data_IF_975020343805
#
_entry.id   IF_975020343805
#
_cell.length_a   1.000
_cell.length_b   1.000
_cell.length_c   1.000
_cell.angle_alpha   90.00
_cell.angle_beta   90.00
_cell.angle_gamma   90.00
#
_symmetry.space_group_name_H-M   'P 1'
#
loop_
_entity.id
_entity.type
_entity.pdbx_description
1 polymer ?
#
# COMPACT_ATOMS: atom_id res chain seq x y z
N UNK A 1 -34.68 81.27 4.19
CA UNK A 1 -33.78 79.71 4.59
C UNK A 1 -33.09 79.10 3.23
N UNK A 2 -31.95 78.68 3.36
CA UNK A 2 -31.88 77.73 1.48
C UNK A 2 -31.91 76.48 2.41
N UNK A 3 -32.76 75.88 1.40
CA UNK A 3 -32.71 74.51 1.60
C UNK A 3 -31.55 73.88 0.73
N UNK A 4 -30.43 72.71 1.74
CA UNK A 4 -29.36 71.91 1.49
C UNK A 4 -30.02 71.25 0.43
N UNK A 5 -29.40 70.98 -1.23
CA UNK A 5 -29.29 70.19 -1.84
C UNK A 5 -28.67 69.22 -1.42
N UNK A 6 -29.41 68.46 -0.76
CA UNK A 6 -27.97 66.75 -0.85
C UNK A 6 -28.09 66.25 -2.08
N UNK A 7 -26.64 66.19 -2.24
CA UNK A 7 -26.78 64.83 -3.94
C UNK A 7 -27.03 63.75 -3.85
N UNK A 8 -28.16 63.52 -4.43
CA UNK A 8 -28.41 61.97 -4.77
C UNK A 8 -27.68 61.43 -5.23
N UNK A 9 -26.71 60.38 -4.65
CA UNK A 9 -25.93 59.47 -5.33
C UNK A 9 -27.03 58.85 -6.69
N UNK A 10 -26.58 58.66 -7.81
CA UNK A 10 -27.75 58.06 -8.83
C UNK A 10 -27.68 56.63 -8.84
N UNK A 11 -28.59 56.06 -8.63
CA UNK A 11 -28.39 54.57 -8.42
C UNK A 11 -27.60 53.81 -9.34
N UNK A 12 -27.22 54.70 -10.50
CA UNK A 12 -26.07 53.63 -11.63
C UNK A 12 -24.62 53.92 -10.94
N UNK A 13 -24.46 54.81 -9.78
CA UNK A 13 -22.90 55.41 -10.03
C UNK A 13 -22.63 54.52 -8.47
N UNK A 14 -23.81 54.42 -7.18
CA UNK A 14 -23.81 53.09 -6.70
C UNK A 14 -23.50 51.76 -6.82
N UNK A 15 -24.24 51.49 -8.13
CA UNK A 15 -24.05 49.98 -8.55
C UNK A 15 -22.29 49.84 -9.19
N UNK A 16 -21.99 50.88 -10.19
CA UNK A 16 -20.97 50.79 -10.35
C UNK A 16 -19.63 50.85 -9.51
N UNK A 17 -20.21 51.64 -8.61
CA UNK A 17 -18.61 51.21 -7.61
C UNK A 17 -19.10 50.05 -6.09
N UNK A 18 -20.16 49.59 -5.97
CA UNK A 18 -20.19 48.07 -5.68
C UNK A 18 -19.85 47.12 -6.90
N UNK A 19 -19.93 46.89 -7.74
CA UNK A 19 -18.95 46.19 -8.43
C UNK A 19 -18.02 46.17 -8.73
N UNK A 20 -17.42 47.36 -8.88
CA UNK A 20 -16.04 47.31 -8.32
C UNK A 20 -15.36 46.78 -7.33
N UNK A 21 -15.79 47.54 -6.05
CA UNK A 21 -15.27 46.60 -4.97
C UNK A 21 -15.54 45.29 -4.75
N UNK A 22 -16.69 44.58 -5.19
CA UNK A 22 -16.51 43.29 -5.46
C UNK A 22 -15.45 42.49 -6.04
N UNK A 23 -15.13 43.26 -7.28
CA UNK A 23 -13.98 43.20 -8.12
C UNK A 23 -12.77 43.09 -7.26
N UNK A 24 -12.71 44.34 -6.94
CA UNK A 24 -11.05 44.20 -6.12
C UNK A 24 -11.12 43.46 -4.65
N UNK A 25 -12.21 42.93 -3.85
CA UNK A 25 -12.19 41.88 -3.14
C UNK A 25 -12.22 40.63 -3.62
N UNK A 26 -12.83 40.42 -4.74
CA UNK A 26 -12.66 38.92 -5.41
C UNK A 26 -10.94 39.04 -6.03
N UNK A 27 -10.48 39.72 -6.46
CA UNK A 27 -9.35 39.69 -7.11
C UNK A 27 -8.05 39.46 -5.90
N UNK A 28 -8.69 40.60 -4.71
CA UNK A 28 -7.47 39.91 -2.76
C UNK A 28 -8.17 38.47 -3.00
N UNK A 29 -8.49 38.32 -2.86
CA UNK A 29 -8.91 36.62 -2.53
C UNK A 29 -8.38 35.66 -3.55
N UNK A 30 -8.32 36.24 -4.44
CA UNK A 30 -7.86 35.24 -5.59
C UNK A 30 -6.18 35.25 -5.21
N UNK A 31 -5.45 36.06 -5.29
CA UNK A 31 -4.42 36.80 -5.29
C UNK A 31 -3.70 36.09 -3.78
N UNK A 32 -4.55 36.26 -2.46
CA UNK A 32 -4.51 35.11 -1.00
C UNK A 32 -4.22 34.08 -1.42
N UNK A 33 -5.22 32.75 -2.29
CA UNK A 33 -5.22 32.28 -2.46
C UNK A 33 -3.75 31.69 -3.59
N UNK A 34 -3.12 32.22 -4.66
CA UNK A 34 -2.36 31.96 -5.32
C UNK A 34 -1.05 32.11 -4.21
N UNK A 35 -0.95 33.02 -3.51
CA UNK A 35 0.28 33.24 -2.57
C UNK A 35 0.49 32.02 -1.67
N UNK A 36 -0.84 31.78 -1.27
CA UNK A 36 -0.59 30.41 -0.28
C UNK A 36 -0.56 29.07 -0.86
N UNK A 37 -0.87 29.09 -1.97
CA UNK A 37 -0.29 27.84 -2.90
C UNK A 37 0.63 27.66 -3.09
N UNK A 38 1.59 29.19 -3.59
CA UNK A 38 2.53 28.91 -4.57
C UNK A 38 3.60 28.73 -2.61
N UNK A 39 3.28 29.34 -1.76
CA UNK A 39 4.07 28.83 -0.54
C UNK A 39 4.38 27.46 -0.06
N UNK A 40 3.19 26.97 -0.43
CA UNK A 40 3.10 25.35 0.28
C UNK A 40 3.77 24.66 -1.10
N UNK A 41 3.92 24.95 -2.40
CA UNK A 41 4.17 24.18 -3.22
C UNK A 41 5.46 24.19 -3.35
N UNK A 42 6.56 24.99 -2.72
CA UNK A 42 7.81 24.75 -2.68
C UNK A 42 8.53 23.91 -2.05
N UNK A 43 7.91 23.71 -0.67
CA UNK A 43 7.81 22.34 -0.33
C UNK A 43 7.40 20.75 -0.71
N UNK A 44 6.39 20.98 -1.56
CA UNK A 44 5.69 20.11 -2.13
C UNK A 44 6.69 19.28 -2.61
N UNK A 45 6.87 17.41 -2.67
CA UNK A 45 7.45 16.30 -3.23
C UNK A 45 6.21 15.78 -4.14
N UNK A 46 6.43 15.26 -5.04
CA UNK A 46 5.78 14.25 -5.46
C UNK A 46 6.09 12.93 -4.72
N UNK A 47 5.18 12.82 -3.85
CA UNK A 47 4.73 11.48 -2.73
C UNK A 47 3.55 10.93 -3.36
N UNK A 48 3.07 9.72 -4.03
CA UNK A 48 2.33 8.95 -4.37
C UNK A 48 1.72 8.46 -3.16
N UNK A 49 2.04 8.57 -1.94
CA UNK A 49 1.53 8.39 -0.77
C UNK A 49 2.39 7.18 0.03
N UNK A 50 1.70 6.30 0.75
CA UNK A 50 2.06 5.53 1.95
C UNK A 50 2.76 4.26 1.32
N UNK A 51 4.00 3.38 1.51
CA UNK A 51 4.22 2.41 0.90
C UNK A 51 3.96 1.03 1.54
N UNK A 52 4.03 0.00 0.74
CA UNK A 52 3.79 -1.42 1.27
C UNK A 52 5.48 -1.59 1.65
N UNK A 53 5.60 -2.05 3.07
CA UNK A 53 6.87 -3.01 3.42
C UNK A 53 6.55 -4.21 3.03
N UNK A 54 7.62 -4.50 2.61
CA UNK A 54 7.78 -6.18 1.48
C UNK A 54 8.96 -6.82 2.15
N UNK A 55 8.64 -7.83 2.81
CA UNK A 55 9.26 -8.89 3.22
C UNK A 55 10.13 -10.09 2.28
N UNK A 56 10.79 -10.35 2.57
CA UNK A 56 11.90 -10.99 1.54
C UNK A 56 12.50 -12.34 2.38
N UNK A 57 12.65 -13.43 1.74
CA UNK A 57 13.75 -14.65 2.06
C UNK A 57 14.76 -14.32 1.97
N UNK A 58 15.55 -15.74 2.03
CA UNK A 58 16.75 -15.39 2.13
C UNK A 58 17.32 -15.62 0.96
N UNK A 59 17.04 -16.11 -0.04
CA UNK A 59 16.64 -16.32 -1.49
C UNK A 59 16.28 -14.64 -1.98
N UNK A 60 15.75 -13.63 -1.77
CA UNK A 60 15.81 -12.35 -1.92
C UNK A 60 13.94 -12.79 -2.53
N UNK A 61 13.21 -13.88 -2.08
CA UNK A 61 12.03 -13.62 -2.73
C UNK A 61 11.18 -13.06 -1.64
N UNK A 62 10.32 -11.94 -2.36
CA UNK A 62 9.03 -12.17 -1.68
C UNK A 62 8.14 -13.17 -0.68
N UNK A 63 7.65 -12.83 0.72
CA UNK A 63 7.05 -13.63 1.32
C UNK A 63 5.80 -12.63 2.26
N UNK A 64 5.94 -11.80 2.34
CA UNK A 64 4.83 -11.49 2.90
C UNK A 64 4.61 -9.59 2.44
N UNK A 65 3.77 -8.50 2.63
CA UNK A 65 3.74 -7.54 2.80
C UNK A 65 2.91 -6.75 4.30
N UNK A 66 3.21 -5.88 4.67
CA UNK A 66 3.06 -5.19 5.99
C UNK A 66 2.42 -3.76 5.66
N UNK A 67 1.26 -3.17 5.43
CA UNK A 67 0.83 -2.08 5.01
C UNK A 67 -0.57 -1.55 5.52
N UNK A 68 -0.65 -0.02 5.45
CA UNK A 68 -2.15 0.33 5.54
C UNK A 68 -3.01 1.00 4.81
N UNK A 69 -1.83 0.91 3.31
CA UNK A 69 -2.63 1.69 1.60
C UNK A 69 -1.64 0.16 1.11
N UNK A 70 -2.28 -0.68 0.57
CA UNK A 70 -1.16 -1.35 0.07
C UNK A 70 -0.53 -0.62 -1.53
N UNK A 71 0.01 -0.16 -1.60
CA UNK A 71 0.89 0.59 -2.84
C UNK A 71 2.06 -0.08 -2.88
N UNK A 72 2.56 -0.33 -3.96
CA UNK A 72 3.94 -0.81 -5.08
C UNK A 72 4.58 -0.15 -5.70
N UNK A 73 5.09 1.06 -5.25
CA UNK A 73 5.44 1.90 -6.13
C UNK A 73 6.66 1.59 -7.32
N UNK A 74 6.17 1.82 -8.54
CA UNK A 74 6.93 0.87 -10.05
C UNK A 74 6.93 2.39 -10.64
N UNK A 75 8.28 2.62 -11.53
CA UNK A 75 8.25 3.81 -12.73
C UNK A 75 7.88 4.02 -13.84
N UNK A 76 7.25 4.77 -14.34
CA UNK A 76 6.13 4.69 -15.57
C UNK A 76 6.71 3.67 -16.98
N UNK A 77 8.11 3.51 -17.04
CA UNK A 77 9.03 2.79 -17.91
C UNK A 77 8.56 1.27 -17.40
N UNK A 78 8.28 1.21 -16.12
CA UNK A 78 7.78 -0.41 -16.06
C UNK A 78 6.24 -0.69 -15.56
N UNK A 79 5.32 0.27 -16.44
CA UNK A 79 3.97 -0.14 -16.88
C UNK A 79 4.08 -0.10 -18.30
N UNK A 80 3.24 -1.34 -18.65
CA UNK A 80 2.40 -1.41 -19.80
C UNK A 80 2.33 -0.10 -20.62
N UNK A 81 2.51 0.15 -21.75
CA UNK A 81 2.16 1.49 -22.70
C UNK A 81 0.48 1.61 -23.02
N UNK A 82 -0.17 0.51 -23.14
CA UNK A 82 -1.64 -0.20 -23.50
C UNK A 82 -2.33 0.70 -21.76
N UNK A 83 -2.06 0.47 -21.04
CA UNK A 83 -2.66 0.75 -19.44
C UNK A 83 -2.55 2.25 -19.21
N UNK A 84 -1.17 3.14 -19.66
CA UNK A 84 -1.11 4.40 -19.64
C UNK A 84 -2.01 4.94 -20.49
N UNK A 85 -2.25 4.51 -21.74
CA UNK A 85 -3.14 4.64 -23.35
C UNK A 85 -3.94 4.83 -22.61
N UNK A 86 -5.05 3.79 -21.94
CA UNK A 86 -5.94 3.31 -21.47
C UNK A 86 -6.79 4.41 -20.24
N UNK A 87 -5.84 4.67 -19.68
CA UNK A 87 -5.59 5.32 -18.25
C UNK A 87 -5.69 7.20 -19.03
N UNK A 88 -5.23 7.77 -20.24
CA UNK A 88 -5.07 8.88 -20.43
C UNK A 88 -6.28 8.97 -21.64
N UNK A 89 -6.68 8.22 -22.11
CA UNK A 89 -8.29 7.67 -22.92
C UNK A 89 -9.31 8.29 -22.08
N UNK A 90 -9.21 7.96 -20.84
CA UNK A 90 -10.87 7.85 -19.87
C UNK A 90 -10.36 8.86 -18.85
N UNK A 91 -9.14 9.22 -18.53
CA UNK A 91 -9.59 10.18 -17.68
C UNK A 91 -8.65 11.45 -17.91
N UNK A 92 -7.96 11.67 -19.09
CA UNK A 92 -7.63 12.98 -19.63
C UNK A 92 -6.78 12.99 -20.70
N UNK A 93 -7.90 12.70 -22.12
CA UNK A 93 -7.47 12.76 -23.43
C UNK A 93 -6.27 13.52 -23.89
N UNK A 94 -6.19 14.57 -23.52
CA UNK A 94 -5.58 15.76 -23.57
C UNK A 94 -4.21 16.32 -22.75
N UNK A 95 -4.09 14.67 -22.35
CA UNK A 95 -3.17 15.44 -20.49
C UNK A 95 -1.54 16.08 -21.05
N UNK A 96 -1.13 15.57 -22.37
CA UNK A 96 -0.41 16.49 -23.13
C UNK A 96 -0.60 18.04 -23.49
N UNK A 97 -1.52 18.12 -24.16
CA UNK A 97 -1.63 19.53 -24.42
C UNK A 97 -2.10 20.93 -23.85
N UNK A 98 -2.13 20.63 -22.44
CA UNK A 98 -2.70 21.35 -21.70
C UNK A 98 -1.43 21.62 -20.84
N UNK A 99 -1.41 22.58 -19.32
CA UNK A 99 -0.85 22.43 -18.30
C UNK A 99 -1.96 22.83 -16.86
N UNK A 100 -1.85 21.97 -16.38
CA UNK A 100 -2.52 21.42 -14.94
C UNK A 100 -4.08 21.12 -15.50
N UNK A 101 -4.49 22.34 -16.43
CA UNK A 101 -6.26 22.48 -16.37
C UNK A 101 -6.59 22.61 -18.24
N UNK A 102 -7.32 21.63 -18.68
CA UNK A 102 -7.89 21.75 -19.82
C UNK A 102 -9.68 22.57 -19.69
N UNK A 103 -8.71 23.96 -20.29
CA UNK A 103 -9.72 24.74 -20.54
C UNK A 103 -10.88 24.42 -21.39
N UNK A 104 -10.45 23.64 -22.85
CA UNK A 104 -11.58 23.38 -23.82
C UNK A 104 -12.43 22.40 -23.51
N UNK A 105 -12.04 21.13 -22.45
CA UNK A 105 -12.63 20.06 -21.76
C UNK A 105 -13.64 21.01 -20.68
N UNK A 106 -13.15 21.93 -19.96
CA UNK A 106 -14.25 22.66 -19.05
C UNK A 106 -15.28 23.35 -19.71
N UNK A 107 -15.02 24.30 -20.89
CA UNK A 107 -16.06 24.78 -22.33
C UNK A 107 -16.88 23.83 -22.53
N UNK A 108 -16.00 22.57 -22.87
CA UNK A 108 -17.35 21.39 -23.48
C UNK A 108 -18.22 20.83 -23.03
N UNK A 109 -17.76 20.39 -21.25
CA UNK A 109 -18.03 19.51 -20.06
C UNK A 109 -19.14 20.49 -19.95
N UNK A 110 -19.27 22.00 -19.94
CA UNK A 110 -20.30 23.14 -19.25
C UNK A 110 -21.67 23.18 -20.27
N UNK A 111 -21.12 22.96 -21.98
CA UNK A 111 -21.79 22.74 -22.59
C UNK A 111 -22.75 21.42 -22.59
N UNK A 112 -22.39 20.30 -22.65
CA UNK A 112 -22.91 18.85 -22.55
C UNK A 112 -23.84 19.09 -21.48
N UNK A 113 -23.57 19.80 -19.95
CA UNK A 113 -24.44 19.32 -18.88
C UNK A 113 -25.28 20.52 -18.86
N UNK A 114 -24.79 21.79 -19.47
CA UNK A 114 -26.52 22.88 -19.69
C UNK A 114 -27.46 22.18 -20.91
N UNK A 115 -27.14 21.63 -21.49
CA UNK A 115 -27.89 20.52 -22.45
C UNK A 115 -28.72 19.09 -22.17
N UNK A 116 -27.93 18.92 -21.45
CA UNK A 116 -28.59 17.38 -20.43
C UNK A 116 -29.38 18.38 -18.81
N UNK A 117 -29.48 19.47 -18.82
CA UNK A 117 -29.77 19.92 -17.68
C UNK A 117 -29.30 18.98 -15.99
N UNK A 118 -28.06 18.39 -16.34
CA UNK A 118 -27.65 17.94 -15.36
C UNK A 118 -26.36 18.00 -15.26
N UNK A 119 -25.21 17.50 -14.45
CA UNK A 119 -23.70 16.89 -14.01
C UNK A 119 -23.97 15.20 -14.75
N UNK A 120 -23.17 15.55 -16.17
CA UNK A 120 -22.86 14.26 -16.70
C UNK A 120 -21.64 14.09 -17.06
N UNK A 121 -20.55 14.99 -16.98
CA UNK A 121 -19.55 14.98 -17.72
C UNK A 121 -18.20 15.36 -16.57
N UNK A 122 -17.49 15.42 -16.58
CA UNK A 122 -16.25 15.96 -15.04
C UNK A 122 -15.57 16.46 -16.42
N UNK A 123 -14.64 17.37 -15.95
CA UNK A 123 -13.30 18.55 -16.54
C UNK A 123 -12.43 18.51 -15.47
N UNK A 124 -12.37 17.36 -14.66
CA UNK A 124 -10.74 17.60 -14.02
C UNK A 124 -9.59 16.64 -14.75
N UNK A 125 -8.33 17.01 -14.47
CA UNK A 125 -7.45 16.68 -15.15
C UNK A 125 -6.96 15.32 -14.17
N UNK A 126 -5.92 14.58 -14.49
CA UNK A 126 -5.56 13.70 -13.97
C UNK A 126 -4.23 14.50 -13.23
N UNK A 127 -3.71 15.70 -13.30
CA UNK A 127 -2.81 16.52 -12.20
C UNK A 127 -4.31 16.91 -11.11
N UNK A 128 -5.10 17.61 -11.65
CA UNK A 128 -5.68 18.19 -10.35
C UNK A 128 -6.36 17.06 -9.81
N UNK A 129 -6.99 16.01 -10.00
CA UNK A 129 -7.27 14.38 -9.59
C UNK A 129 -5.93 14.56 -8.77
N UNK A 130 -5.29 14.25 -8.87
CA UNK A 130 -3.64 13.97 -8.27
C UNK A 130 -3.18 15.62 -6.96
N UNK A 131 -3.66 16.34 -7.10
CA UNK A 131 -3.26 17.73 -6.36
C UNK A 131 -4.48 17.42 -5.38
N UNK A 132 -5.65 17.65 -5.90
CA UNK A 132 -6.87 17.33 -5.16
C UNK A 132 -6.71 15.52 -3.46
N UNK A 133 -5.90 14.66 -4.13
CA UNK A 133 -6.07 13.54 -3.35
C UNK A 133 -4.32 13.65 -2.95
N UNK A 134 -3.53 13.96 -3.46
CA UNK A 134 -2.47 14.02 -2.55
C UNK A 134 -2.00 15.05 -1.56
N UNK A 135 -2.32 16.52 -1.85
CA UNK A 135 -2.46 17.23 -1.12
C UNK A 135 -2.87 18.43 -0.06
N UNK A 136 -4.37 18.41 -0.67
CA UNK A 136 -5.51 18.78 0.05
C UNK A 136 -6.44 18.58 1.04
N UNK A 137 -6.10 19.13 2.11
CA UNK A 137 -6.93 18.54 3.29
C UNK A 137 -8.54 18.82 2.53
N UNK A 138 -9.32 17.21 3.15
CA UNK A 138 -10.47 16.82 2.86
C UNK A 138 -11.70 18.42 3.10
N UNK A 139 -11.05 19.04 3.64
CA UNK A 139 -12.20 20.21 3.79
C UNK A 139 -12.93 20.48 2.26
N UNK A 140 -13.99 20.78 2.88
CA UNK A 140 -15.11 21.44 0.98
C UNK A 140 -14.94 22.52 1.32
N UNK A 141 -14.31 23.48 0.77
CA UNK A 141 -14.88 25.17 0.56
C UNK A 141 -14.96 25.40 -0.75
N UNK A 142 -15.66 26.67 -1.02
CA UNK A 142 -15.47 27.07 -2.34
C UNK A 142 -14.49 27.43 -3.19
N UNK A 143 -13.23 27.75 -1.94
CA UNK A 143 -11.62 28.25 -2.79
C UNK A 143 -10.77 26.81 -2.83
N UNK A 144 -11.65 25.82 -2.61
CA UNK A 144 -10.61 24.54 -3.05
C UNK A 144 -10.46 24.16 -4.20
N UNK A 145 -11.54 24.31 -5.21
CA UNK A 145 -11.54 24.38 -6.55
C UNK A 145 -10.15 25.59 -7.00
N UNK A 146 -10.21 26.60 -6.43
CA UNK A 146 -9.56 27.09 -6.92
C UNK A 146 -7.88 26.74 -6.59
N UNK A 147 -7.94 26.35 -5.69
CA UNK A 147 -6.20 25.56 -5.28
C UNK A 147 -6.49 24.61 -5.71
N UNK A 148 -7.23 23.76 -6.32
CA UNK A 148 -6.59 22.88 -6.93
C UNK A 148 -6.28 22.97 -8.35
N UNK A 149 -6.80 24.43 -9.08
CA UNK A 149 -6.38 24.45 -10.43
C UNK A 149 -5.18 24.81 -10.24
N UNK A 150 -5.13 25.96 -9.72
CA UNK A 150 -3.58 26.62 -9.30
C UNK A 150 -2.40 25.92 -8.81
N UNK A 151 -2.72 24.58 -8.18
CA UNK A 151 -1.81 23.42 -7.40
C UNK A 151 -1.29 22.62 -8.68
N UNK A 152 -2.25 22.00 -9.55
CA UNK A 152 -1.66 21.52 -10.74
C UNK A 152 -0.90 22.33 -11.36
N UNK A 153 -1.50 23.47 -11.99
CA UNK A 153 -0.65 24.01 -13.12
C UNK A 153 0.99 24.57 -12.28
N UNK A 154 0.94 24.50 -11.03
CA UNK A 154 2.40 24.45 -10.21
C UNK A 154 3.36 23.49 -10.64
N UNK A 155 2.49 22.19 -9.63
CA UNK A 155 3.10 21.11 -10.12
C UNK A 155 3.20 20.59 -11.77
N UNK A 156 3.12 20.38 -12.31
CA UNK A 156 3.42 20.44 -13.95
C UNK A 156 4.08 21.46 -14.17
N UNK A 157 4.47 22.37 -13.85
CA UNK A 157 5.71 23.57 -14.05
C UNK A 157 6.78 22.87 -13.21
N UNK A 158 6.69 22.73 -12.10
CA UNK A 158 7.52 21.93 -11.30
C UNK A 158 8.32 20.58 -11.62
N UNK A 159 7.51 19.74 -12.20
CA UNK A 159 7.85 18.13 -12.30
C UNK A 159 7.43 17.44 -13.71
N UNK A 160 6.92 18.54 -14.53
CA UNK A 160 6.40 18.28 -15.94
C UNK A 160 5.79 17.17 -16.12
N UNK A 161 4.92 16.47 -17.28
CA UNK A 161 4.24 15.44 -17.27
C UNK A 161 4.32 13.75 -16.77
N UNK A 162 5.34 13.98 -17.25
CA UNK A 162 5.50 12.01 -17.07
C UNK A 162 5.61 12.01 -15.48
N UNK A 163 6.28 12.79 -14.84
CA UNK A 163 6.22 12.64 -13.25
C UNK A 163 5.08 13.14 -12.46
N UNK A 164 4.23 13.61 -13.24
CA UNK A 164 2.92 13.91 -12.47
C UNK A 164 2.18 12.05 -12.99
N UNK A 165 1.99 12.16 -14.00
CA UNK A 165 1.61 10.52 -14.23
C UNK A 165 1.93 9.99 -14.05
N UNK A 166 3.07 9.53 -13.50
CA UNK A 166 3.51 8.14 -12.51
C UNK A 166 3.18 8.44 -11.35
N UNK A 167 3.13 9.55 -10.46
CA UNK A 167 2.71 9.85 -9.53
C UNK A 167 1.44 9.65 -9.10
N UNK A 168 0.42 10.04 -9.97
CA UNK A 168 -0.92 10.02 -10.51
C UNK A 168 -1.17 8.29 -10.41
N UNK A 169 -0.40 7.24 -11.23
CA UNK A 169 -0.72 5.70 -11.31
C UNK A 169 -0.38 5.49 -10.20
N UNK A 170 0.74 6.05 -9.31
CA UNK A 170 1.03 5.06 -8.32
C UNK A 170 0.37 5.69 -6.88
N UNK A 171 -0.39 6.96 -6.94
CA UNK A 171 -1.30 7.23 -5.74
C UNK A 171 -2.87 6.66 -6.05
N UNK A 172 -3.31 6.59 -6.92
CA UNK A 172 -5.10 6.53 -7.66
C UNK A 172 -5.12 5.02 -6.89
N UNK A 173 -6.63 4.58 -6.29
CA UNK A 173 -6.70 3.84 -5.70
C UNK A 173 -7.88 2.82 -6.68
N UNK A 174 -7.38 1.60 -6.94
CA UNK A 174 -8.31 0.85 -7.97
C UNK A 174 -9.40 -0.21 -7.37
N UNK A 175 -9.88 0.07 -6.01
CA UNK A 175 -10.46 -0.90 -5.30
C UNK A 175 -10.05 -1.79 -4.16
N UNK A 176 -10.49 -2.61 -3.54
CA UNK A 176 -9.89 -3.40 -2.63
C UNK A 176 -8.81 -3.90 -1.91
N UNK A 177 -8.41 -1.97 -1.55
CA UNK A 177 -7.12 -2.12 -0.87
C UNK A 177 -6.42 -1.64 -1.46
N UNK A 178 -5.90 -1.85 -2.84
CA UNK A 178 -4.82 -1.86 -3.89
C UNK A 178 -5.10 -0.07 -4.50
N UNK A 179 -3.90 0.48 -4.21
CA UNK A 179 -3.42 1.69 -4.22
C UNK A 179 -2.31 1.72 -5.55
N UNK A 180 -2.33 2.21 -6.32
CA UNK A 180 -1.46 2.70 -7.41
C UNK A 180 -1.07 0.95 -8.35
N UNK A 181 -0.81 0.98 -9.30
CA UNK A 181 -1.14 0.48 -10.46
C UNK A 181 -0.75 -1.03 -10.73
N UNK A 182 0.85 -1.18 -9.80
CA UNK A 182 1.71 -2.27 -9.51
C UNK A 182 0.52 -3.25 -8.14
N UNK A 183 0.07 -2.49 -7.44
CA UNK A 183 -0.07 -3.53 -6.27
C UNK A 183 -1.98 -4.10 -7.17
N UNK A 184 -2.37 -3.42 -7.96
CA UNK A 184 -3.70 -3.68 -8.24
C UNK A 184 -3.60 -4.33 -9.31
N UNK A 185 -2.62 -4.32 -10.31
CA UNK A 185 -2.14 -5.51 -11.57
C UNK A 185 -2.03 -7.01 -11.05
N UNK A 186 -1.02 -7.14 -9.60
CA UNK A 186 -0.77 -8.20 -9.41
C UNK A 186 -2.09 -8.80 -8.19
N UNK A 187 -2.40 -7.74 -7.74
CA UNK A 187 -3.95 -8.37 -6.91
C UNK A 187 -4.93 -8.61 -7.29
N UNK A 188 -5.11 -8.26 -8.64
CA UNK A 188 -6.08 -8.58 -9.91
C UNK A 188 -6.17 -9.56 -10.58
N UNK A 189 -4.73 -9.68 -11.25
CA UNK A 189 -4.34 -10.15 -12.74
C UNK A 189 -3.07 -11.42 -12.33
N UNK A 190 -2.69 -11.25 -10.92
CA UNK A 190 -1.30 -11.59 -10.86
C UNK A 190 -0.46 -11.54 -11.83
N UNK A 191 0.41 -10.59 -12.07
CA UNK A 191 0.58 -9.90 -13.41
C UNK A 191 1.70 -8.67 -12.71
N UNK A 192 2.61 -8.68 -13.36
CA UNK A 192 3.77 -6.79 -12.83
C UNK A 192 2.51 -6.16 -13.46
N UNK A 193 2.34 -4.61 -13.68
CA UNK A 193 1.89 -3.75 -14.49
C UNK A 193 2.10 -3.90 -15.84
N UNK A 194 3.32 -4.08 -16.60
CA UNK A 194 4.39 -3.95 -17.16
C UNK A 194 3.53 -4.89 -18.83
N UNK A 195 2.99 -6.43 -17.98
CA UNK A 195 2.87 -7.23 -18.67
C UNK A 195 1.35 -6.95 -18.85
N UNK A 196 0.89 -6.10 -18.71
CA UNK A 196 -1.15 -6.11 -18.82
C UNK A 196 -1.32 -5.69 -20.38
N UNK A 197 -2.46 -6.83 -20.93
CA UNK A 197 -3.12 -6.83 -21.89
C UNK A 197 -3.82 -5.49 -21.96
N UNK A 198 -4.47 -5.44 -23.12
CA UNK A 198 -5.48 -4.35 -23.42
C UNK A 198 -6.56 -4.38 -22.58
N UNK A 199 -7.21 -5.61 -22.40
CA UNK A 199 -8.55 -6.05 -21.45
C UNK A 199 -8.05 -6.08 -19.92
N UNK A 200 -7.14 -5.90 -19.69
CA UNK A 200 -6.65 -5.77 -18.19
C UNK A 200 -6.40 -4.30 -17.81
N UNK A 201 -5.81 -3.76 -19.02
CA UNK A 201 -5.62 -2.12 -19.13
C UNK A 201 -6.55 -1.14 -18.89
N UNK A 202 -7.74 -2.03 -20.04
CA UNK A 202 -8.90 -1.24 -19.82
C UNK A 202 -9.85 -1.42 -18.69
N UNK A 203 -9.76 -2.57 -18.20
CA UNK A 203 -10.23 -2.98 -16.75
C UNK A 203 -9.54 -2.16 -15.75
N UNK A 204 -8.50 -1.75 -15.63
CA UNK A 204 -7.83 -0.90 -14.44
C UNK A 204 -8.24 0.28 -14.86
N UNK A 205 -8.53 1.14 -15.91
CA UNK A 205 -8.81 2.97 -15.89
C UNK A 205 -10.25 2.81 -15.70
N UNK A 206 -11.32 1.69 -16.27
CA UNK A 206 -12.43 1.77 -15.83
C UNK A 206 -12.49 2.27 -14.72
N UNK A 207 -11.55 1.25 -13.44
CA UNK A 207 -12.16 0.84 -12.37
C UNK A 207 -11.41 2.43 -11.03
N UNK A 208 -11.01 3.30 -12.11
CA UNK A 208 -10.07 4.75 -11.56
C UNK A 208 -11.86 5.87 -11.39
N UNK A 209 -12.41 5.58 -12.53
CA UNK A 209 -13.45 6.51 -12.52
C UNK A 209 -14.30 6.19 -11.41
N UNK A 210 -14.75 4.77 -10.47
CA UNK A 210 -15.84 4.71 -9.81
C UNK A 210 -15.21 3.33 -9.02
N UNK A 211 -14.37 3.77 -8.05
CA UNK A 211 -13.10 2.55 -7.70
C UNK A 211 -14.18 1.55 -6.60
N UNK A 212 -14.94 2.21 -5.70
CA UNK A 212 -16.04 1.88 -4.80
C UNK A 212 -17.13 1.37 -5.29
N UNK A 213 -17.71 1.46 -6.70
CA UNK A 213 -18.71 1.16 -7.24
C UNK A 213 -18.61 -0.07 -8.62
N UNK A 214 -17.28 -0.77 -8.76
CA UNK A 214 -16.84 -2.01 -9.82
C UNK A 214 -15.28 -2.90 -8.92
N UNK A 215 -16.13 -3.33 -7.52
CA UNK A 215 -15.55 -4.49 -7.41
C UNK A 215 -16.00 -5.76 -8.57
N UNK A 216 -14.84 -6.06 -9.09
CA UNK A 216 -14.93 -6.70 -9.88
C UNK A 216 -15.54 -8.44 -9.59
N UNK A 217 -15.30 -8.63 -8.44
CA UNK A 217 -16.45 -10.18 -8.30
C UNK A 217 -17.65 -9.65 -7.91
N UNK A 218 -17.95 -8.46 -7.36
CA UNK A 218 -19.54 -8.18 -6.87
C UNK A 218 -20.10 -7.67 -7.99
N UNK A 219 -19.60 -6.97 -9.15
CA UNK A 219 -20.59 -6.41 -10.54
C UNK A 219 -20.31 -6.71 -11.87
N UNK A 220 -19.63 -7.95 -11.97
CA UNK A 220 -18.79 -8.01 -13.03
C UNK A 220 -19.62 -7.57 -14.85
N UNK A 221 -20.91 -7.74 -14.84
CA UNK A 221 -21.37 -6.78 -15.91
C UNK A 221 -21.28 -5.59 -16.11
N UNK A 222 -21.12 -4.43 -14.92
CA UNK A 222 -20.97 -3.37 -15.15
C UNK A 222 -19.85 -2.73 -15.56
N UNK A 223 -19.06 -3.56 -14.49
CA UNK A 223 -16.96 -3.39 -15.15
C UNK A 223 -17.41 -3.81 -16.81
N UNK A 224 -17.88 -4.77 -16.93
CA UNK A 224 -17.35 -5.23 -18.86
C UNK A 224 -17.59 -3.91 -19.53
N UNK A 225 -19.06 -3.04 -18.97
CA UNK A 225 -19.41 -2.50 -19.92
C UNK A 225 -18.86 -0.91 -19.76
N UNK A 226 -18.38 -1.17 -18.63
CA UNK A 226 -17.70 -0.03 -18.45
C UNK A 226 -16.32 0.14 -19.44
N UNK A 227 -15.39 -1.32 -19.20
CA UNK A 227 -14.38 -1.63 -19.70
C UNK A 227 -14.25 -1.33 -21.52
N UNK A 228 -15.67 -1.98 -22.07
CA UNK A 228 -16.05 -2.10 -23.29
C UNK A 228 -15.52 -0.92 -24.14
N UNK A 229 -17.02 -0.02 -22.99
CA UNK A 229 -16.85 1.60 -23.64
C UNK A 229 -15.02 2.05 -23.33
N UNK A 230 -14.27 1.65 -22.93
CA UNK A 230 -12.70 2.08 -23.00
C UNK A 230 -12.39 1.81 -24.05
N UNK A 231 -12.35 0.22 -24.39
CA UNK A 231 -11.69 -0.63 -25.36
C UNK A 231 -12.11 0.30 -26.41
N UNK A 232 -13.72 0.28 -26.80
CA UNK A 232 -13.91 1.34 -27.89
C UNK A 232 -13.09 2.69 -28.21
N UNK A 233 -12.92 3.25 -27.30
CA UNK A 233 -12.91 4.86 -27.08
C UNK A 233 -11.31 4.55 -27.75
N UNK A 234 -10.36 3.98 -27.52
CA UNK A 234 -8.57 3.66 -27.84
C UNK A 234 -8.70 3.16 -29.24
N UNK A 235 -9.77 2.46 -29.76
CA UNK A 235 -10.39 2.18 -30.67
C UNK A 235 -10.01 3.16 -31.53
N UNK A 236 -11.39 3.72 -31.47
CA UNK A 236 -11.52 4.73 -32.54
C UNK A 236 -10.45 6.10 -32.18
N UNK A 237 -9.24 5.97 -31.39
CA UNK A 237 -8.50 6.58 -31.15
C UNK A 237 -7.51 6.01 -32.07
N UNK A 238 -7.06 4.94 -32.53
CA UNK A 238 -6.53 4.56 -33.43
C UNK A 238 -5.11 3.61 -32.43
N UNK A 239 -5.56 3.34 -31.02
CA UNK A 239 -4.32 3.15 -30.18
C UNK A 239 -4.48 1.23 -29.93
N UNK A 240 -5.73 0.84 -30.80
CA UNK A 240 -5.47 -0.29 -31.19
C UNK A 240 -6.15 -0.74 -32.16
N UNK A 241 -5.62 -1.49 -32.73
CA UNK A 241 -6.39 -2.32 -34.35
C UNK A 241 -7.60 -3.14 -33.93
N UNK A 242 -7.97 -3.49 -35.18
CA UNK A 242 -9.38 -4.36 -34.93
C UNK A 242 -9.61 -5.63 -34.20
N UNK A 243 -8.38 -6.40 -34.92
CA UNK A 243 -7.68 -7.17 -34.36
C UNK A 243 -7.50 -7.50 -32.77
N UNK A 244 -6.71 -6.55 -32.02
CA UNK A 244 -6.14 -6.60 -30.61
C UNK A 244 -7.76 -5.79 -30.00
N UNK A 245 -8.63 -5.27 -30.72
CA UNK A 245 -9.86 -4.61 -30.06
C UNK A 245 -10.52 -5.55 -29.97
N UNK A 246 -11.07 -6.85 -31.46
CA UNK A 246 -11.78 -7.78 -31.30
C UNK A 246 -11.29 -9.01 -30.28
N UNK A 247 -10.13 -8.96 -30.24
CA UNK A 247 -9.86 -10.17 -29.40
C UNK A 247 -9.73 -9.72 -27.64
N UNK A 248 -9.59 -8.57 -27.57
CA UNK A 248 -9.74 -7.54 -25.80
C UNK A 248 -11.38 -7.68 -25.61
N UNK A 249 -12.40 -7.36 -26.30
CA UNK A 249 -13.95 -7.19 -25.73
C UNK A 249 -14.14 -8.61 -25.63
N UNK A 250 -13.88 -9.25 -26.63
CA UNK A 250 -14.46 -10.96 -26.25
C UNK A 250 -14.10 -11.71 -25.22
N UNK A 251 -12.50 -10.54 -24.37
CA UNK A 251 -12.23 -11.73 -23.33
C UNK A 251 -13.22 -11.27 -22.20
N UNK A 252 -13.36 -12.39 -21.12
CA UNK A 252 -14.94 -12.28 -20.44
C UNK A 252 -13.79 -11.49 -18.87
N UNK A 253 -14.57 -10.81 -18.15
CA UNK A 253 -14.27 -9.88 -16.88
C UNK A 253 -13.35 -11.41 -16.22
N UNK A 254 -14.34 -12.40 -15.58
CA UNK A 254 -14.10 -13.40 -14.91
C UNK A 254 -12.97 -13.83 -14.76
N UNK A 255 -12.63 -14.37 -16.64
CA UNK A 255 -11.56 -14.82 -16.74
C UNK A 255 -10.40 -14.47 -16.66
N UNK A 256 -10.20 -13.06 -16.76
CA UNK A 256 -8.77 -12.34 -16.87
C UNK A 256 -8.36 -12.25 -14.71
N UNK A 257 -9.41 -12.29 -13.90
CA UNK A 257 -9.06 -12.43 -12.45
C UNK A 257 -8.52 -13.49 -12.07
N UNK A 258 -7.33 -13.01 -11.50
CA UNK A 258 -6.56 -14.74 -10.89
C UNK A 258 -7.33 -15.19 -9.78
N UNK A 259 -7.06 -16.55 -9.63
CA UNK A 259 -7.31 -16.87 -8.49
C UNK A 259 -6.43 -16.72 -7.17
N UNK A 260 -6.72 -17.04 -6.10
CA UNK A 260 -6.47 -17.02 -4.95
C UNK A 260 -4.72 -17.46 -5.30
N UNK A 261 -4.60 -18.65 -5.31
CA UNK A 261 -3.29 -19.29 -5.81
C UNK A 261 -2.66 -18.66 -6.46
N UNK A 262 -3.09 -18.48 -7.52
CA UNK A 262 -2.14 -17.15 -8.47
C UNK A 262 -1.76 -16.42 -8.07
N UNK A 263 -2.61 -15.16 -7.18
CA UNK A 263 -2.37 -14.47 -6.46
C UNK A 263 -1.09 -14.13 -5.54
N UNK A 264 -0.90 -15.84 -4.46
CA UNK A 264 -0.04 -16.41 -3.40
C UNK A 264 1.49 -16.12 -4.54
N UNK A 265 1.66 -16.46 -5.55
CA UNK A 265 2.77 -15.96 -6.25
C UNK A 265 3.46 -15.05 -6.43
N UNK A 266 2.32 -14.01 -6.65
CA UNK A 266 3.11 -12.65 -7.14
C UNK A 266 2.78 -11.36 -6.26
N UNK A 267 1.92 -11.72 -5.67
CA UNK A 267 1.13 -11.19 -4.67
C UNK A 267 1.60 -10.45 -3.04
N UNK A 268 3.16 -9.50 -2.40
CA UNK A 268 3.66 -10.17 -1.68
C UNK A 268 2.23 -10.15 -1.15
N UNK A 269 0.93 -9.34 -0.60
CA UNK A 269 -0.05 -9.15 0.53
C UNK A 269 -0.57 -10.32 0.76
N UNK A 270 -0.79 -11.38 -0.37
CA UNK A 270 -1.26 -12.47 -0.21
C UNK A 270 -0.44 -13.81 -0.14
N UNK A 271 1.05 -13.45 0.26
CA UNK A 271 1.40 -14.45 0.41
C UNK A 271 1.68 -14.78 1.88
N UNK A 272 1.61 -16.10 2.49
CA UNK A 272 1.72 -16.51 3.66
C UNK A 272 2.47 -17.74 4.42
N UNK A 273 3.78 -17.09 3.87
CA UNK A 273 4.85 -18.38 3.87
C UNK A 273 5.48 -17.89 5.25
N UNK A 274 5.73 -19.37 6.02
CA UNK A 274 5.97 -18.66 7.60
C UNK A 274 5.36 -18.10 8.32
N UNK A 275 4.17 -17.82 8.93
CA UNK A 275 3.41 -16.74 9.36
C UNK A 275 3.79 -16.28 10.80
N UNK A 276 4.76 -17.52 11.59
CA UNK A 276 4.94 -17.60 13.11
C UNK A 276 6.27 -16.34 12.90
N UNK A 277 7.42 -16.67 11.91
CA UNK A 277 8.37 -15.93 11.16
C UNK A 277 8.13 -14.87 10.90
N UNK A 278 7.24 -14.69 9.90
CA UNK A 278 6.64 -13.65 9.38
C UNK A 278 5.92 -12.35 10.65
N UNK A 279 5.84 -12.77 11.80
CA UNK A 279 5.06 -12.29 12.68
C UNK A 279 6.21 -11.48 13.83
N UNK A 280 6.95 -12.60 14.00
CA UNK A 280 8.33 -12.40 14.63
C UNK A 280 9.31 -11.09 14.15
N UNK A 281 9.26 -11.13 12.93
CA UNK A 281 9.90 -9.94 11.65
C UNK A 281 8.99 -8.87 11.95
N UNK A 282 8.09 -9.29 12.08
CA UNK A 282 6.96 -7.84 12.03
C UNK A 282 6.92 -6.88 13.64
N UNK A 283 7.08 -8.13 14.24
CA UNK A 283 7.13 -7.28 15.36
C UNK A 283 9.00 -6.84 16.32
N UNK A 284 9.83 -7.52 15.55
CA UNK A 284 11.00 -6.86 15.75
C UNK A 284 11.01 -5.57 14.95
N UNK A 285 10.49 -4.99 13.52
CA UNK A 285 10.27 -4.11 13.20
C UNK A 285 9.00 -2.98 13.20
N UNK A 286 8.44 -3.30 14.21
CA UNK A 286 7.47 -2.44 15.16
C UNK A 286 7.81 -2.00 16.14
N UNK A 287 8.98 -2.58 17.18
CA UNK A 287 9.67 -2.25 17.85
C UNK A 287 10.77 -1.58 17.70
N UNK A 288 11.37 -1.41 16.44
CA UNK A 288 12.78 -0.79 15.94
C UNK A 288 12.01 0.59 15.55
N UNK A 289 10.89 0.31 14.24
CA UNK A 289 10.51 1.87 13.55
C UNK A 289 9.20 2.56 13.99
N UNK A 290 8.80 1.69 15.00
CA UNK A 290 7.23 2.35 15.09
C UNK A 290 6.18 1.59 13.78
N UNK A 291 5.19 1.89 14.58
CA UNK A 291 3.22 1.17 13.21
C UNK A 291 3.55 1.78 12.32
N UNK A 292 3.68 3.19 12.54
CA UNK A 292 3.45 4.04 11.38
C UNK A 292 4.76 3.70 10.32
N UNK A 293 5.73 3.89 10.96
CA UNK A 293 6.91 3.92 9.91
C UNK A 293 7.22 2.11 8.85
N UNK A 294 6.70 0.97 9.83
CA UNK A 294 6.94 -0.20 9.15
C UNK A 294 5.29 -0.12 8.45
N UNK A 295 4.33 0.08 8.59
CA UNK A 295 3.21 0.26 7.63
C UNK A 295 3.17 1.27 6.71
N UNK A 296 3.60 1.85 6.53
CA UNK A 296 3.68 2.95 5.51
C UNK A 296 4.65 3.31 4.95
N UNK A 297 6.13 2.78 5.20
CA UNK A 297 7.80 3.67 5.20
C UNK A 297 8.06 2.80 4.00
N UNK A 298 7.74 2.03 3.20
CA UNK A 298 8.00 0.92 2.05
C UNK A 298 9.21 0.72 2.30
N UNK A 299 9.66 -0.16 3.57
CA UNK A 299 10.67 -0.78 3.86
C UNK A 299 11.03 -2.19 2.98
N UNK A 300 12.25 -2.54 2.07
CA UNK A 300 12.42 -4.00 1.92
C UNK A 300 13.18 -4.60 3.13
N UNK A 301 12.77 -5.74 3.47
CA UNK A 301 12.98 -6.12 4.77
C UNK A 301 13.54 -7.88 4.24
N UNK A 302 14.60 -7.91 4.24
CA UNK A 302 15.51 -8.94 4.08
C UNK A 302 15.66 -9.77 5.11
N UNK A 303 15.14 -10.98 5.25
CA UNK A 303 15.29 -11.99 6.46
C UNK A 303 16.16 -13.24 6.14
N UNK A 304 16.36 -14.34 7.44
CA UNK A 304 17.07 -15.28 7.34
C UNK A 304 16.10 -16.37 7.01
N UNK A 305 14.82 -16.41 6.76
CA UNK A 305 14.35 -17.29 6.39
C UNK A 305 14.62 -18.15 5.00
N UNK A 306 14.56 -19.51 5.02
CA UNK A 306 14.90 -20.30 3.83
C UNK A 306 13.18 -20.61 3.62
N UNK A 307 12.51 -20.53 2.58
CA UNK A 307 11.10 -21.02 2.54
C UNK A 307 11.02 -22.49 2.17
N UNK A 308 11.95 -23.05 1.41
CA UNK A 308 11.98 -24.34 1.26
C UNK A 308 12.18 -25.05 2.57
N UNK A 309 13.31 -24.75 3.18
CA UNK A 309 13.63 -25.33 4.70
C UNK A 309 12.23 -25.49 5.64
N UNK A 310 11.86 -24.16 5.39
CA UNK A 310 10.60 -23.68 6.17
C UNK A 310 9.52 -24.89 6.20
N UNK A 311 9.13 -25.00 4.56
CA UNK A 311 8.18 -25.85 3.96
C UNK A 311 8.15 -26.88 4.43
N UNK A 312 9.46 -27.58 4.46
CA UNK A 312 9.92 -29.23 5.01
C UNK A 312 9.04 -29.03 6.32
N UNK A 313 9.99 -28.17 6.81
CA UNK A 313 9.93 -28.38 8.60
C UNK A 313 8.53 -28.45 8.90
N UNK A 314 7.47 -27.62 8.67
CA UNK A 314 6.20 -27.78 8.49
C UNK A 314 5.30 -28.90 7.99
N UNK A 315 5.56 -29.59 6.72
CA UNK A 315 5.47 -30.40 6.49
C UNK A 315 5.72 -31.75 7.74
N UNK A 316 7.06 -31.92 7.77
CA UNK A 316 7.19 -32.89 9.06
C UNK A 316 6.83 -32.57 10.30
N UNK A 317 6.42 -31.57 10.74
CA UNK A 317 5.32 -31.36 12.48
C UNK A 317 3.92 -32.05 11.96
N UNK A 318 3.23 -31.12 10.43
CA UNK A 318 2.03 -31.82 10.47
C UNK A 318 1.78 -33.06 10.24
N UNK A 319 2.65 -33.63 9.63
CA UNK A 319 2.75 -35.12 9.36
C UNK A 319 2.81 -35.87 10.50
N UNK A 320 3.93 -35.54 11.53
CA UNK A 320 4.39 -36.32 12.37
C UNK A 320 2.74 -35.90 13.64
N UNK A 321 2.63 -34.94 13.93
CA UNK A 321 0.85 -34.69 14.84
C UNK A 321 0.19 -35.37 14.16
N UNK A 322 -0.13 -35.59 13.15
CA UNK A 322 -1.43 -36.34 12.68
C UNK A 322 -1.51 -37.60 13.07
N UNK A 323 0.09 -38.02 12.85
CA UNK A 323 0.32 -39.69 13.31
C UNK A 323 0.20 -39.90 14.71
N UNK A 324 0.63 -39.17 15.56
CA UNK A 324 0.46 -38.97 16.66
C UNK A 324 -1.26 -38.96 17.43
N UNK A 325 -1.69 -37.64 17.08
CA UNK A 325 -3.29 -37.36 16.91
C UNK A 325 -3.93 -38.75 16.88
N UNK A 326 -4.19 -39.33 15.82
CA UNK A 326 -4.57 -40.84 15.50
C UNK A 326 -4.47 -42.06 16.51
N UNK A 327 -3.54 -41.88 17.04
CA UNK A 327 -3.17 -42.95 18.39
C UNK A 327 -3.62 -42.57 19.62
N UNK A 328 -3.72 -41.63 19.45
CA UNK A 328 -4.80 -41.13 21.05
C UNK A 328 -6.07 -41.41 20.43
N UNK A 329 -7.15 -42.17 21.95
CA UNK A 329 -8.27 -42.63 22.05
C UNK A 329 -9.04 -40.87 21.97
N UNK A 330 -8.61 -40.31 22.98
CA UNK A 330 -8.92 -39.13 23.68
C UNK A 330 -8.65 -37.83 23.79
N UNK A 331 -8.58 -36.74 24.18
CA UNK A 331 -7.81 -35.72 24.67
C UNK A 331 -7.76 -34.49 23.17
N UNK A 332 -7.55 -33.25 24.28
CA UNK A 332 -7.18 -31.82 23.19
C UNK A 332 -6.39 -32.27 22.05
N UNK A 333 -6.30 -31.68 20.89
CA UNK A 333 -5.44 -31.59 19.75
C UNK A 333 -3.96 -31.26 20.48
N UNK A 334 -3.09 -31.93 19.62
CA UNK A 334 -1.69 -32.14 19.85
C UNK A 334 -1.07 -30.52 19.40
N UNK A 335 -0.47 -30.13 20.26
CA UNK A 335 0.85 -28.85 19.80
C UNK A 335 2.07 -29.36 19.65
N UNK A 336 3.04 -28.60 18.61
CA UNK A 336 4.56 -28.63 18.41
C UNK A 336 4.43 -27.25 17.99
N UNK A 337 5.73 -27.25 18.61
CA UNK A 337 7.19 -25.77 17.94
C UNK A 337 8.40 -26.53 17.79
N UNK A 338 9.02 -25.77 16.52
CA UNK A 338 9.73 -26.31 15.96
C UNK A 338 10.68 -25.20 16.02
N UNK A 339 12.19 -24.83 15.98
CA UNK A 339 13.27 -23.66 16.19
C UNK A 339 14.22 -24.42 14.99
N UNK A 340 14.10 -23.97 13.62
CA UNK A 340 15.40 -24.37 12.90
C UNK A 340 16.53 -22.88 12.94
N UNK A 341 18.07 -23.03 13.27
CA UNK A 341 18.54 -22.12 13.89
C UNK A 341 19.58 -22.91 13.13
N UNK A 342 20.20 -21.74 11.98
CA UNK A 342 21.35 -21.65 11.59
C UNK A 342 22.76 -21.11 11.83
N UNK A 343 23.51 -22.60 12.67
CA UNK A 343 24.73 -22.12 13.91
C UNK A 343 25.89 -22.11 12.79
N UNK A 344 26.14 -20.64 12.93
CA UNK A 344 27.47 -20.28 12.24
C UNK A 344 28.82 -20.46 13.35
N UNK A 345 29.96 -21.66 12.37
CA UNK A 345 30.55 -21.56 13.61
C UNK A 345 31.75 -20.52 13.57
N UNK A 346 31.82 -19.41 14.49
CA UNK A 346 32.76 -18.52 14.03
C UNK A 346 32.14 -17.34 14.95
N UNK A 347 30.79 -16.99 15.50
CA UNK A 347 30.14 -15.57 16.70
C UNK A 347 29.94 -16.21 17.90
N UNK A 348 30.96 -15.66 18.48
CA UNK A 348 31.01 -16.50 19.99
C UNK A 348 30.03 -16.43 20.68
N UNK A 349 29.61 -17.73 21.05
CA UNK A 349 29.53 -17.44 22.72
C UNK A 349 27.88 -17.24 23.46
N UNK A 350 26.92 -18.27 23.12
CA UNK A 350 25.64 -18.37 24.27
C UNK A 350 26.01 -18.85 25.46
N UNK A 351 26.96 -18.60 26.55
CA UNK A 351 26.79 -19.16 27.63
C UNK A 351 25.58 -18.97 28.43
N UNK A 352 24.42 -19.86 28.34
CA UNK A 352 23.96 -20.66 29.00
C UNK A 352 22.39 -19.63 29.32
N UNK A 353 21.01 -20.97 29.06
CA UNK A 353 19.66 -20.86 30.06
C UNK A 353 19.67 -22.04 30.69
N UNK A 354 19.68 -21.60 32.48
CA UNK A 354 19.24 -22.30 32.81
C UNK A 354 18.02 -22.32 33.05
N UNK A 355 17.03 -23.65 33.31
CA UNK A 355 15.41 -23.28 34.21
C UNK A 355 15.64 -23.64 35.74
N UNK A 356 15.10 -22.61 35.75
CA UNK A 356 14.78 -22.70 37.07
C UNK A 356 14.65 -23.81 38.24
N UNK A 357 14.90 -24.01 39.28
CA UNK A 357 14.85 -25.33 40.16
C UNK A 357 13.35 -24.94 40.88
N UNK A 358 12.90 -26.25 40.84
CA UNK A 358 11.65 -26.29 42.09
C UNK A 358 12.70 -26.96 43.03
N UNK A 359 12.80 -26.85 44.27
CA UNK A 359 13.20 -27.29 45.36
C UNK A 359 13.01 -29.10 45.69
N UNK A 360 14.02 -29.37 45.26
CA UNK A 360 14.40 -30.98 46.28
C UNK A 360 15.55 -31.66 45.82
N UNK A 361 16.35 -31.56 46.91
CA UNK A 361 17.98 -32.37 46.60
C UNK A 361 17.95 -33.38 48.06
N UNK A 362 18.01 -34.72 48.34
CA UNK A 362 19.09 -34.73 47.35
C UNK A 362 18.84 -36.48 47.04
N UNK A 363 19.55 -37.59 46.02
CA UNK A 363 19.78 -38.26 46.29
C UNK A 363 21.08 -38.81 44.64
N UNK A 364 21.95 -38.99 44.89
CA UNK A 364 23.35 -39.71 43.84
C UNK A 364 22.64 -41.46 43.36
N UNK A 365 22.70 -41.01 41.79
CA UNK A 365 23.27 -42.46 41.52
C UNK A 365 23.74 -42.32 40.23
N UNK A 366 25.31 -42.42 39.62
CA UNK A 366 25.85 -42.53 38.32
C UNK A 366 25.33 -43.84 37.70
N UNK A 367 25.13 -44.26 36.61
CA UNK A 367 25.59 -44.60 35.62
C UNK A 367 24.65 -44.61 34.16
N UNK A 368 25.88 -44.70 33.20
CA UNK A 368 25.64 -45.14 31.74
C UNK A 368 25.08 -44.19 30.75
N UNK A 369 25.78 -44.37 29.86
CA UNK A 369 25.60 -43.88 28.52
C UNK A 369 24.26 -44.43 27.75
N UNK A 370 24.15 -43.72 26.77
CA UNK A 370 22.65 -43.85 25.60
C UNK A 370 22.24 -42.81 25.00
N UNK A 371 22.23 -42.58 23.83
CA UNK A 371 21.36 -41.55 22.86
C UNK A 371 20.09 -41.34 23.32
N UNK A 372 19.35 -40.05 23.99
CA UNK A 372 18.34 -39.91 24.05
C UNK A 372 17.45 -38.84 22.87
N UNK A 373 16.74 -40.06 22.50
CA UNK A 373 15.06 -39.53 22.20
C UNK A 373 14.00 -38.72 23.36
N UNK A 374 13.92 -37.36 23.49
CA UNK A 374 12.73 -37.25 24.44
C UNK A 374 11.65 -37.17 24.76
N UNK A 375 11.57 -38.78 25.73
CA UNK A 375 9.74 -39.18 26.11
C UNK A 375 9.11 -37.83 26.63
N UNK A 376 7.87 -37.71 26.25
CA UNK A 376 7.33 -36.73 27.55
C UNK A 376 6.31 -37.12 28.49
N UNK A 377 6.38 -36.94 29.48
CA UNK A 377 5.14 -37.37 30.51
C UNK A 377 3.74 -37.19 30.54
N UNK A 378 2.99 -38.15 30.74
CA UNK A 378 1.78 -38.47 31.02
C UNK A 378 1.58 -38.08 32.73
N UNK A 379 0.60 -37.22 32.57
CA UNK A 379 -0.03 -37.10 34.30
C UNK A 379 -1.55 -36.37 34.08
N UNK A 380 -1.93 -37.13 34.21
CA UNK A 380 -3.80 -36.55 34.87
C UNK A 380 -3.94 -36.32 36.42
N UNK A 381 -5.15 -35.69 36.80
CA UNK A 381 -6.37 -35.94 37.08
C UNK A 381 -6.60 -34.07 37.63
N UNK A 382 -8.28 -34.19 38.03
CA UNK A 382 -9.10 -33.26 37.62
C UNK A 382 -9.29 -32.47 38.44
N UNK A 383 -10.42 -31.61 38.48
CA UNK A 383 -11.45 -30.97 39.62
C UNK A 383 -11.98 -29.86 39.14
N UNK A 384 -13.10 -29.33 38.36
CA UNK A 384 -14.16 -28.53 39.19
C UNK A 384 -14.79 -27.11 38.40
N UNK A 385 -15.40 -27.20 37.20
CA UNK A 385 -17.10 -27.06 37.59
C UNK A 385 -17.72 -25.68 38.34
N UNK A 386 -18.14 -24.48 37.57
CA UNK A 386 -18.52 -23.30 37.64
C UNK A 386 -19.13 -22.48 36.82
N UNK A 387 -20.16 -22.70 36.28
CA UNK A 387 -20.74 -21.62 35.43
C UNK A 387 -20.65 -20.40 34.84
N UNK A 388 -21.95 -20.33 33.31
CA UNK A 388 -22.52 -19.41 33.01
C UNK A 388 -22.54 -17.85 32.48
N UNK A 389 -22.46 -17.48 31.14
CA UNK A 389 -22.53 -16.36 31.08
C UNK A 389 -22.48 -15.58 30.01
N UNK A 390 -23.50 -15.83 28.92
CA UNK A 390 -23.86 -15.56 27.60
C UNK A 390 -22.93 -14.01 26.70
N UNK A 391 -22.03 -13.95 25.47
CA UNK A 391 -22.44 -12.63 24.61
C UNK A 391 -21.55 -11.62 24.71
N UNK A 392 -20.50 -11.98 23.96
CA UNK A 392 -20.13 -10.73 22.91
C UNK A 392 -18.36 -10.83 22.58
N UNK A 393 -18.10 -11.79 21.33
CA UNK A 393 -16.91 -11.66 20.95
C UNK A 393 -16.14 -10.31 20.64
N UNK A 394 -14.91 -9.86 21.86
CA UNK A 394 -14.46 -9.28 21.67
C UNK A 394 -12.97 -10.07 21.88
N UNK A 395 -12.16 -9.81 20.80
CA UNK A 395 -10.75 -10.69 20.90
C UNK A 395 -9.95 -9.97 21.65
N UNK A 396 -9.85 -9.78 22.71
CA UNK A 396 -8.83 -9.33 23.69
C UNK A 396 -7.36 -10.64 23.22
N UNK A 397 -6.42 -10.20 23.12
CA UNK A 397 -5.24 -10.65 23.36
C UNK A 397 -4.83 -10.42 24.66
N UNK A 398 -4.36 -12.27 24.99
CA UNK A 398 -3.92 -12.73 26.62
C UNK A 398 -2.67 -12.34 26.33
N UNK A 399 -2.50 -11.49 27.64
CA UNK A 399 -1.10 -10.88 28.02
C UNK A 399 -0.21 -12.19 28.29
N UNK A 400 0.62 -13.18 28.37
CA UNK A 400 1.88 -14.04 28.75
C UNK A 400 2.76 -14.36 28.12
N UNK A 401 4.14 -13.66 27.98
CA UNK A 401 5.02 -14.08 27.42
C UNK A 401 5.50 -13.09 27.56
N UNK A 402 5.87 -12.30 28.86
CA UNK A 402 7.48 -11.90 29.91
C UNK A 402 8.55 -12.44 29.96
N UNK A 403 9.29 -12.94 29.09
CA UNK A 403 10.32 -14.11 29.16
C UNK A 403 11.55 -13.36 28.17
N UNK A 404 12.20 -12.02 28.02
CA UNK A 404 12.83 -11.88 26.73
C UNK A 404 14.60 -12.09 27.11
N UNK A 405 14.48 -13.94 26.59
CA UNK A 405 15.71 -14.28 25.83
C UNK A 405 15.63 -13.85 24.16
N UNK A 406 16.65 -12.72 24.01
CA UNK A 406 17.15 -12.65 22.61
C UNK A 406 17.47 -13.53 22.20
N UNK A 407 16.34 -14.21 21.31
CA UNK A 407 16.10 -15.15 20.01
C UNK A 407 16.06 -14.36 18.79
N UNK A 408 17.34 -15.21 17.92
CA UNK A 408 18.11 -14.72 17.42
C UNK A 408 17.22 -13.74 16.67
N UNK A 409 18.08 -12.72 15.68
CA UNK A 409 17.83 -11.33 14.17
C UNK A 409 17.13 -11.90 13.38
N UNK A 410 16.47 -12.07 13.03
CA UNK A 410 15.35 -12.69 12.09
C UNK A 410 15.52 -11.69 10.85
N UNK A 411 15.93 -10.68 11.00
CA UNK A 411 16.20 -9.39 10.16
C UNK A 411 17.59 -9.09 9.30
N UNK A 412 18.32 -9.48 8.35
CA UNK A 412 19.47 -9.22 7.93
C UNK A 412 19.56 -8.07 7.87
N UNK A 413 18.56 -7.22 7.04
CA UNK A 413 18.72 -6.06 6.23
C UNK A 413 17.53 -5.58 6.03
N UNK A 414 17.67 -4.01 6.52
CA UNK A 414 16.36 -3.06 6.18
C UNK A 414 17.09 -1.90 5.12
N UNK A 415 16.22 -2.37 4.01
CA UNK A 415 16.67 -0.86 3.09
C UNK A 415 15.27 0.09 2.87
N UNK A 416 15.28 1.09 2.63
CA UNK A 416 14.19 1.77 1.77
C UNK A 416 14.05 2.02 0.33
N UNK A 417 13.00 1.51 0.06
CA UNK A 417 12.71 1.65 -1.92
C UNK A 417 13.21 3.37 -2.30
N UNK A 418 14.25 3.52 -3.07
CA UNK A 418 14.03 4.87 -3.68
C UNK A 418 13.39 4.45 -5.16
N UNK A 419 12.45 5.27 -5.41
CA UNK A 419 11.33 5.06 -6.70
C UNK A 419 12.80 5.83 -7.70
N UNK A 420 13.25 5.21 -8.58
CA UNK A 420 14.06 5.91 -9.41
C UNK A 420 13.17 7.19 -10.50
N UNK A 421 13.94 8.18 -10.28
CA UNK A 421 13.58 9.62 -10.92
C UNK A 421 13.88 9.55 -12.40
N UNK A 422 12.66 9.50 -13.32
CA UNK A 422 12.58 9.88 -14.70
C UNK A 422 13.85 10.48 -14.77
N UNK A 423 14.81 10.13 -15.78
CA UNK A 423 16.21 11.47 -16.25
C UNK A 423 17.31 11.60 -15.02
N UNK A 424 16.89 10.58 -13.79
CA UNK A 424 18.80 10.65 -12.80
C UNK A 424 19.43 9.88 -12.87
N UNK A 425 21.03 9.91 -13.28
CA UNK A 425 22.30 9.41 -13.45
C UNK A 425 22.15 8.25 -12.13
N UNK A 426 22.66 7.31 -12.47
CA UNK A 426 23.18 5.98 -10.90
C UNK A 426 24.51 6.42 -10.27
N UNK A 427 23.90 7.00 -8.91
CA UNK A 427 24.73 6.89 -7.96
C UNK A 427 23.86 6.79 -6.19
N UNK A 428 24.31 5.81 -6.01
CA UNK A 428 23.93 5.97 -4.32
C UNK A 428 22.29 5.40 -3.78
N UNK A 429 22.18 4.34 -3.12
CA UNK A 429 21.45 4.03 -2.41
C UNK A 429 22.45 3.59 -1.34
N UNK A 430 21.47 4.69 -0.20
CA UNK A 430 22.25 4.87 1.07
C UNK A 430 21.72 3.81 2.10
N UNK A 431 22.59 2.80 2.08
CA UNK A 431 22.17 1.50 3.62
C UNK A 431 22.29 2.96 4.87
N UNK A 432 21.43 2.51 5.10
CA UNK A 432 21.44 3.11 6.92
C UNK A 432 22.71 1.84 7.22
N UNK A 433 23.09 2.72 8.22
CA UNK A 433 24.22 1.77 8.81
C UNK A 433 23.67 0.83 9.94
N UNK A 434 23.90 -0.57 10.23
CA UNK A 434 23.82 -1.70 10.86
C UNK A 434 24.57 -0.91 12.04
N UNK A 435 24.31 -0.59 13.49
CA UNK A 435 24.75 -0.40 14.76
C UNK A 435 25.75 -1.14 14.86
N UNK A 436 27.01 -0.34 14.70
CA UNK A 436 28.62 -1.17 14.87
C UNK A 436 28.15 -1.67 16.51
N UNK A 437 28.30 -2.92 17.01
CA UNK A 437 28.96 -3.51 17.75
C UNK A 437 30.64 -2.72 17.97
N UNK A 438 31.02 -2.18 18.86
CA UNK A 438 32.70 -2.25 19.09
C UNK A 438 32.68 -2.39 20.39
N UNK A 439 32.87 -3.63 21.64
CA UNK A 439 33.39 -3.29 22.89
C UNK A 439 34.72 -2.64 22.94
N UNK A 440 34.88 -1.54 23.78
CA UNK A 440 36.56 -1.46 24.05
C UNK A 440 36.44 -1.81 25.79
N UNK A 441 37.50 -2.91 25.99
CA UNK A 441 37.98 -3.33 27.21
C UNK A 441 38.76 -2.42 27.60
N UNK A 442 38.92 -1.32 28.78
CA UNK A 442 40.05 -0.71 29.18
C UNK A 442 39.86 -1.00 30.92
N UNK A 443 41.11 -0.61 31.84
CA UNK A 443 41.17 -1.89 32.90
C UNK A 443 40.79 -1.15 34.06
N UNK A 444 41.26 -2.24 35.06
CA UNK A 444 40.99 -2.16 36.22
C UNK A 444 42.17 -0.69 37.11
N UNK A 445 41.32 0.40 37.77
CA UNK A 445 41.83 1.01 39.12
C UNK A 445 40.91 1.60 40.07
N UNK A 446 40.81 1.38 40.96
CA UNK A 446 41.44 1.04 42.14
C UNK A 446 40.72 0.37 43.49
#
# INVERSE_FOLDING_TARGET
MPTAMTPRLTPRLGSRILLTLVAVVTDYAIWQIKADVDRATTRLTLNPGPASTVIFDAKDRPISALYKEHRLPVSLEEMSDVLVQAVLMTEDRRFYEHDGVDRRRILASMLANLREGRVTQGASTITQQFARAAVLDRRRTYGRKLREVWLAQRLEEKYGKRAILQAYLNHVYFGDGYYGVEAASRGYFAKPAASLNAAESATLAALISRPSGYALRRTPARIRERRDGVLRQMFEAHQLDETAFGAAIALPVGTMLASAAERTTVDPASMTQGPYFVSLVSEQLYQQFGTEKTLTGGLRVYTTLDTEVQHFAEEAVMKRLLELDKRRKEGEPLQAALLLLHAEPGRGRVDGIRPSPADHAPRLRQRGRGAGVGRLHEGGDPGEQGGLGDGAHRHQPHQALQGVGRAGDGVLRVERRGLRRPGGDRRRARSLPAALINGGVAPAMS
#
